data_IF_352296208281
#
_entry.id   IF_352296208281
#
_cell.length_a   1.000
_cell.length_b   1.000
_cell.length_c   1.000
_cell.angle_alpha   90.00
_cell.angle_beta   90.00
_cell.angle_gamma   90.00
#
_symmetry.space_group_name_H-M   'P 1'
#
loop_
_entity.id
_entity.type
_entity.pdbx_description
1 polymer ?
#
# COMPACT_ATOMS: atom_id res chain seq x y z
N UNK A 1 23.23 5.34 -6.40
CA UNK A 1 22.82 5.96 -6.61
C UNK A 1 22.20 7.10 -5.54
N UNK A 2 22.25 7.71 -4.61
CA UNK A 2 22.17 8.07 -3.17
C UNK A 2 20.74 8.25 -2.89
N UNK A 3 20.09 7.72 -1.70
CA UNK A 3 18.75 7.68 -0.92
C UNK A 3 18.79 9.02 -0.61
N UNK A 4 18.86 10.07 -0.78
CA UNK A 4 19.22 11.62 -0.69
C UNK A 4 18.14 12.22 -2.45
N UNK A 5 18.18 11.15 -3.63
CA UNK A 5 17.36 11.67 -4.24
C UNK A 5 15.98 11.22 -4.08
N UNK A 6 15.88 10.33 -3.71
CA UNK A 6 14.48 9.54 -2.83
C UNK A 6 13.69 10.52 -1.91
N UNK A 7 14.69 11.23 -1.42
CA UNK A 7 14.05 11.92 -0.04
C UNK A 7 14.04 13.29 -0.85
N UNK A 8 14.26 13.81 -1.30
CA UNK A 8 14.67 15.33 -2.23
C UNK A 8 13.50 15.05 -3.07
N UNK A 9 12.71 14.45 -3.75
CA UNK A 9 11.74 14.31 -4.94
C UNK A 9 10.39 13.98 -3.93
N UNK A 10 10.86 13.10 -2.84
CA UNK A 10 9.15 13.29 -1.62
C UNK A 10 8.87 14.57 -1.12
N UNK A 11 9.89 15.37 -1.30
CA UNK A 11 9.47 16.79 -0.28
C UNK A 11 9.41 17.73 -1.02
N UNK A 12 10.08 17.60 -2.41
CA UNK A 12 9.61 18.63 -3.39
C UNK A 12 8.55 18.93 -3.92
N UNK A 13 7.45 17.91 -3.76
CA UNK A 13 6.21 17.95 -4.04
C UNK A 13 5.42 18.38 -2.96
N UNK A 14 5.66 18.45 -1.96
CA UNK A 14 5.34 18.96 -0.74
C UNK A 14 5.19 20.35 -0.13
N UNK A 15 5.72 21.30 -0.96
CA UNK A 15 6.11 22.54 -0.89
C UNK A 15 5.15 23.50 -1.83
N UNK A 16 4.27 22.74 -3.35
CA UNK A 16 4.40 23.34 -4.72
C UNK A 16 2.82 23.87 -4.65
N UNK A 17 1.94 23.81 -3.46
CA UNK A 17 0.57 23.95 -3.71
C UNK A 17 0.03 24.67 -2.22
N UNK A 18 0.52 25.92 -1.80
CA UNK A 18 0.17 26.87 -1.21
C UNK A 18 -0.59 27.78 -1.56
N UNK A 19 -2.30 27.77 -2.21
CA UNK A 19 -3.40 29.09 -1.76
C UNK A 19 -4.90 28.40 -2.42
N UNK A 20 -5.37 27.90 -1.47
CA UNK A 20 -6.98 27.69 -1.54
C UNK A 20 -7.69 27.34 -0.68
N UNK A 21 -8.98 28.54 -0.44
CA UNK A 21 -9.37 28.01 0.66
C UNK A 21 -10.12 26.68 0.85
N UNK A 22 -10.42 26.53 2.13
CA UNK A 22 -10.90 24.70 1.94
C UNK A 22 -12.03 25.36 2.62
N UNK A 23 -13.38 24.67 1.40
CA UNK A 23 -14.65 25.09 1.21
C UNK A 23 -15.27 23.95 2.77
N UNK A 24 -15.91 25.10 3.35
CA UNK A 24 -16.71 24.17 4.55
C UNK A 24 -18.20 23.21 3.89
N UNK A 25 -18.04 21.87 4.93
CA UNK A 25 -19.03 21.40 4.87
C UNK A 25 -19.33 20.75 3.01
N UNK A 26 -18.42 19.59 3.09
CA UNK A 26 -19.21 18.53 1.64
C UNK A 26 -20.69 17.44 2.14
N UNK A 27 -21.63 17.91 1.52
CA UNK A 27 -22.75 16.95 1.99
C UNK A 27 -22.71 15.69 1.32
N UNK A 28 -21.67 15.37 0.55
CA UNK A 28 -21.61 14.49 -0.11
C UNK A 28 -20.72 12.88 1.32
N UNK A 29 -19.85 13.56 1.81
CA UNK A 29 -19.56 12.94 3.41
C UNK A 29 -18.94 13.50 4.21
N UNK A 30 -19.09 12.88 5.31
CA UNK A 30 -18.90 13.09 7.09
C UNK A 30 -17.24 13.30 7.07
N UNK A 31 -16.68 14.32 7.41
CA UNK A 31 -15.29 14.12 8.10
C UNK A 31 -15.28 13.83 9.38
N UNK A 32 -14.44 12.74 10.19
CA UNK A 32 -13.96 12.72 11.49
C UNK A 32 -12.70 13.59 11.65
N UNK A 33 -12.50 14.45 10.78
CA UNK A 33 -10.78 15.21 10.80
C UNK A 33 -10.75 15.89 12.82
N UNK A 34 -11.79 15.67 13.46
CA UNK A 34 -11.83 16.37 14.48
C UNK A 34 -11.37 15.47 15.76
N UNK A 35 -11.57 14.29 15.58
CA UNK A 35 -11.24 12.94 15.91
C UNK A 35 -10.09 12.06 15.74
N UNK A 36 -9.29 11.16 16.65
CA UNK A 36 -8.20 10.17 16.28
C UNK A 36 -9.31 8.87 16.07
N UNK A 37 -8.86 8.67 14.71
CA UNK A 37 -9.54 7.08 14.32
C UNK A 37 -8.20 6.41 14.70
N UNK A 38 -8.45 5.12 15.54
CA UNK A 38 -7.69 4.39 15.11
C UNK A 38 -7.92 2.60 14.94
N UNK A 39 -7.32 1.62 14.05
CA UNK A 39 -7.84 0.25 14.11
C UNK A 39 -6.82 -0.82 14.25
N UNK A 40 -7.49 -2.24 14.44
CA UNK A 40 -6.52 -2.90 14.52
C UNK A 40 -6.99 -3.70 13.35
N UNK A 41 -5.86 -4.56 12.81
CA UNK A 41 -5.84 -5.37 11.12
C UNK A 41 -5.74 -6.47 11.31
N UNK A 42 -6.68 -7.09 10.69
CA UNK A 42 -5.90 -8.58 10.13
C UNK A 42 -5.32 -8.31 9.01
N UNK A 43 -4.61 -8.90 8.12
CA UNK A 43 -4.00 -8.85 6.68
C UNK A 43 -3.36 -10.66 6.18
N UNK A 44 -4.18 -10.95 5.32
CA UNK A 44 -3.70 -12.20 4.82
C UNK A 44 -2.82 -11.30 2.89
N UNK A 45 -1.98 -11.97 3.08
CA UNK A 45 -1.42 -11.75 1.72
C UNK A 45 -0.67 -12.67 0.85
N UNK A 46 -1.81 -13.08 -0.06
CA UNK A 46 -1.30 -14.02 -1.01
C UNK A 46 -0.25 -13.47 -2.42
N UNK A 47 0.83 -14.16 -2.54
CA UNK A 47 1.93 -13.72 -3.18
C UNK A 47 2.38 -15.01 -3.94
N UNK A 48 2.68 -14.58 -5.20
CA UNK A 48 3.22 -15.91 -5.82
C UNK A 48 4.34 -15.00 -6.66
N UNK A 49 5.60 -15.04 -6.77
CA UNK A 49 7.23 -14.24 -7.58
C UNK A 49 7.22 -15.56 -8.18
N UNK A 50 7.32 -15.52 -9.77
CA UNK A 50 7.98 -16.42 -10.81
C UNK A 50 9.49 -15.41 -11.03
N UNK A 51 10.58 -15.91 -10.48
CA UNK A 51 11.59 -15.84 -11.31
C UNK A 51 12.35 -17.02 -12.56
N UNK A 52 12.78 -16.71 -13.64
CA UNK A 52 13.32 -17.00 -14.57
C UNK A 52 15.08 -17.19 -14.38
N UNK A 53 15.05 -18.39 -14.08
CA UNK A 53 17.20 -18.61 -14.46
C UNK A 53 17.35 -18.74 -15.82
N UNK A 54 18.61 -18.02 -16.33
CA UNK A 54 19.12 -18.80 -17.61
C UNK A 54 20.37 -19.45 -17.53
N UNK A 55 21.07 -20.73 -16.55
CA UNK A 55 21.28 -21.19 -16.23
C UNK A 55 21.32 -22.43 -17.27
N UNK A 56 20.01 -23.19 -17.50
CA UNK A 56 19.85 -24.33 -18.01
C UNK A 56 18.74 -23.85 -19.34
N UNK A 57 18.84 -24.39 -20.21
CA UNK A 57 18.14 -24.78 -21.83
C UNK A 57 16.81 -24.77 -21.50
N UNK A 58 16.57 -24.93 -20.75
CA UNK A 58 15.16 -25.07 -20.41
C UNK A 58 14.93 -23.81 -19.23
N UNK A 59 14.00 -22.70 -19.81
CA UNK A 59 13.49 -21.77 -18.43
C UNK A 59 12.97 -22.21 -17.45
N UNK A 60 13.66 -22.37 -16.16
CA UNK A 60 12.69 -22.72 -14.90
C UNK A 60 12.41 -21.72 -14.25
N UNK A 61 10.67 -21.85 -13.77
CA UNK A 61 10.38 -20.59 -13.36
C UNK A 61 9.76 -21.84 -11.53
N UNK A 62 10.37 -20.19 -10.73
CA UNK A 62 10.42 -21.03 -9.30
C UNK A 62 9.31 -19.77 -8.46
N UNK A 63 8.34 -20.31 -8.06
CA UNK A 63 7.84 -19.51 -7.18
C UNK A 63 8.22 -19.55 -5.95
N UNK A 64 8.78 -18.34 -5.47
CA UNK A 64 9.02 -17.87 -4.29
C UNK A 64 7.65 -17.12 -3.51
N UNK A 65 7.86 -17.84 -2.09
CA UNK A 65 6.75 -17.28 -1.39
C UNK A 65 7.34 -16.93 -0.23
N UNK A 66 7.05 -15.59 0.57
CA UNK A 66 7.27 -15.72 1.71
C UNK A 66 6.63 -16.44 2.83
N UNK A 67 7.52 -16.60 3.77
CA UNK A 67 7.38 -17.67 5.33
C UNK A 67 6.15 -16.38 5.82
N UNK A 68 5.97 -15.37 6.13
CA UNK A 68 5.07 -14.56 6.49
C UNK A 68 4.09 -14.01 5.68
N UNK A 69 3.07 -14.73 5.88
CA UNK A 69 1.92 -14.21 4.61
C UNK A 69 1.05 -13.53 6.13
N UNK A 70 0.46 -13.91 6.87
CA UNK A 70 -0.09 -13.39 7.62
C UNK A 70 0.16 -12.24 8.55
N UNK A 71 -0.77 -11.27 8.77
CA UNK A 71 -0.15 -9.98 9.66
C UNK A 71 -1.39 -9.09 10.55
N UNK A 72 -0.65 -9.12 11.42
CA UNK A 72 -1.86 -7.83 12.69
C UNK A 72 -0.95 -6.58 12.57
N UNK A 73 -1.90 -5.78 12.13
CA UNK A 73 -1.29 -4.37 12.06
C UNK A 73 -2.09 -3.13 12.85
N UNK A 74 -1.89 -2.06 12.54
CA UNK A 74 -2.28 -0.96 13.95
C UNK A 74 -2.68 0.03 12.81
N UNK A 75 -3.46 0.83 12.70
CA UNK A 75 -3.58 2.00 11.61
C UNK A 75 -4.14 3.41 13.00
N UNK A 76 -3.24 4.48 12.75
CA UNK A 76 -3.26 5.68 13.53
C UNK A 76 -3.88 7.04 12.33
N UNK A 77 -5.23 7.14 12.45
CA UNK A 77 -5.18 8.80 11.62
C UNK A 77 -5.48 9.80 12.31
N UNK A 78 -4.85 10.96 12.05
CA UNK A 78 -5.53 12.16 12.30
C UNK A 78 -5.61 13.23 11.52
N UNK A 79 -6.57 14.05 11.14
CA UNK A 79 -6.49 14.84 10.04
C UNK A 79 -6.11 14.66 9.02
N UNK A 80 -4.79 14.78 8.62
CA UNK A 80 -4.07 14.47 7.35
C UNK A 80 -3.11 13.37 7.19
N UNK A 81 -3.10 12.92 8.14
CA UNK A 81 -1.96 12.07 8.49
C UNK A 81 -2.80 10.54 8.63
N UNK A 82 -2.24 9.49 7.65
CA UNK A 82 -2.33 8.26 8.40
C UNK A 82 -0.52 7.17 8.80
N UNK A 83 -1.01 6.88 9.26
CA UNK A 83 -0.18 5.97 10.01
C UNK A 83 -0.33 4.93 10.16
N UNK A 84 0.55 3.58 9.97
CA UNK A 84 -0.01 1.92 9.71
C UNK A 84 0.94 1.33 9.96
N UNK A 85 1.13 0.39 10.86
CA UNK A 85 2.14 -0.68 11.05
C UNK A 85 1.65 -1.74 11.21
N UNK A 86 2.20 -2.49 10.62
CA UNK A 86 1.84 -4.22 10.74
C UNK A 86 3.38 -4.98 11.18
N UNK A 87 3.03 -6.22 11.70
CA UNK A 87 3.66 -7.52 11.55
C UNK A 87 3.00 -8.95 11.64
N UNK A 88 4.02 -9.40 11.09
CA UNK A 88 3.72 -11.26 11.22
C UNK A 88 3.91 -11.93 12.46
N UNK A 89 2.92 -12.39 13.30
CA UNK A 89 3.53 -13.23 14.61
C UNK A 89 2.96 -14.09 14.32
N UNK A 90 3.96 -15.14 15.17
CA UNK A 90 3.97 -16.58 14.79
C UNK A 90 3.03 -17.48 15.50
N UNK A 91 1.80 -17.03 15.99
CA UNK A 91 0.50 -17.97 16.17
C UNK A 91 -0.37 -18.28 14.99
N UNK A 92 -0.19 -17.24 14.12
CA UNK A 92 -0.66 -17.27 12.92
C UNK A 92 -0.27 -18.34 11.84
N UNK A 93 -1.61 -18.89 11.46
CA UNK A 93 -1.40 -20.56 10.71
C UNK A 93 -0.84 -20.59 9.63
N UNK A 94 -0.85 -19.24 8.69
CA UNK A 94 -0.41 -19.72 7.37
C UNK A 94 1.45 -19.00 7.27
N UNK A 95 1.54 -18.41 8.59
CA UNK A 95 2.84 -17.94 9.00
C UNK A 95 4.40 -18.95 9.41
N UNK A 96 4.31 -20.08 8.15
CA UNK A 96 5.07 -21.17 8.36
C UNK A 96 6.93 -20.85 8.35
N UNK A 97 7.54 -21.88 8.27
CA UNK A 97 8.79 -21.75 8.50
C UNK A 97 9.50 -21.46 9.26
N UNK A 98 10.73 -21.14 10.10
CA UNK A 98 11.59 -20.94 10.99
C UNK A 98 11.58 -19.84 11.69
N UNK A 99 11.58 -20.13 13.03
CA UNK A 99 11.77 -18.79 14.15
C UNK A 99 12.21 -17.54 13.82
N UNK A 100 12.95 -17.36 13.07
CA UNK A 100 13.69 -16.38 12.61
C UNK A 100 13.02 -15.46 11.18
N UNK A 101 12.38 -15.75 10.60
CA UNK A 101 11.50 -15.15 9.60
C UNK A 101 10.53 -14.27 10.00
N UNK A 102 11.20 -13.47 9.69
CA UNK A 102 10.18 -11.36 9.89
C UNK A 102 9.71 -11.20 8.91
N UNK A 103 8.57 -10.52 9.06
CA UNK A 103 8.03 -9.62 8.16
C UNK A 103 7.28 -8.12 9.27
N UNK A 104 7.73 -6.93 8.65
CA UNK A 104 7.47 -5.36 9.25
C UNK A 104 7.51 -4.36 7.87
N UNK A 105 5.81 -3.89 8.54
CA UNK A 105 5.25 -3.61 7.31
C UNK A 105 4.99 -1.79 7.84
N UNK A 106 5.40 -0.80 7.51
CA UNK A 106 5.39 0.84 7.42
C UNK A 106 4.79 1.36 6.69
N UNK A 107 3.45 2.07 6.77
CA UNK A 107 3.23 2.21 5.62
C UNK A 107 2.84 4.08 6.58
N UNK A 108 2.76 5.07 5.22
CA UNK A 108 1.83 6.58 5.73
C UNK A 108 1.27 6.89 4.72
N UNK A 109 0.92 8.01 4.85
CA UNK A 109 -0.39 8.30 4.11
C UNK A 109 -0.40 9.89 4.23
N UNK A 110 -0.35 10.85 3.33
CA UNK A 110 -0.73 12.47 3.75
C UNK A 110 -1.75 12.66 2.88
N UNK A 111 -2.54 13.38 3.18
CA UNK A 111 -3.86 14.07 2.61
C UNK A 111 -3.66 15.28 2.34
N UNK A 112 -3.18 16.28 1.39
CA UNK A 112 -3.19 17.63 0.78
C UNK A 112 -4.38 17.84 -0.06
N UNK A 113 -5.79 18.37 0.28
CA UNK A 113 -7.51 17.94 -0.60
C UNK A 113 -7.04 17.26 -1.61
N UNK A 114 -6.87 17.68 -2.72
CA UNK A 114 -7.17 16.41 -3.49
C UNK A 114 -5.96 15.64 -3.49
N UNK A 115 -4.92 15.86 -3.47
CA UNK A 115 -3.92 14.93 -3.57
C UNK A 115 -3.50 14.04 -2.19
N UNK A 116 -3.18 12.99 -2.83
CA UNK A 116 -2.46 12.11 -1.80
C UNK A 116 -1.21 11.51 -2.30
N UNK A 117 -0.65 11.16 -1.20
CA UNK A 117 0.97 11.11 -1.04
C UNK A 117 1.00 9.67 -0.04
N UNK A 118 1.58 8.65 -0.42
CA UNK A 118 1.40 7.22 0.32
C UNK A 118 3.50 7.00 0.44
N UNK A 119 3.77 6.81 1.45
CA UNK A 119 4.95 6.11 1.67
C UNK A 119 4.99 4.76 2.29
N UNK A 120 5.87 3.98 1.54
CA UNK A 120 5.95 2.02 2.53
C UNK A 120 7.26 1.81 2.52
N UNK A 121 7.33 1.40 3.76
CA UNK A 121 8.59 0.22 3.96
C UNK A 121 8.08 -0.66 4.10
N UNK A 122 8.99 -2.23 3.81
CA UNK A 122 8.26 -3.68 3.94
C UNK A 122 10.06 -3.98 3.83
N UNK A 123 9.89 -4.84 4.62
CA UNK A 123 11.03 -5.76 5.59
C UNK A 123 10.85 -7.06 6.06
N UNK A 124 10.91 -7.92 5.12
CA UNK A 124 10.68 -9.08 4.91
C UNK A 124 11.91 -9.90 5.32
N UNK A 125 12.35 -10.92 6.01
CA UNK A 125 12.97 -12.11 6.30
C UNK A 125 12.40 -13.88 6.18
N UNK A 126 12.75 -14.61 5.03
CA UNK A 126 12.35 -15.68 5.45
C UNK A 126 11.61 -16.03 3.82
N UNK A 127 11.95 -16.93 3.10
CA UNK A 127 11.13 -17.74 2.15
C UNK A 127 11.15 -19.05 1.97
N UNK A 128 10.34 -19.40 1.30
CA UNK A 128 10.41 -20.65 0.52
C UNK A 128 10.27 -20.86 -1.04
N UNK A 129 10.75 -21.55 -1.79
CA UNK A 129 10.20 -22.09 -3.16
C UNK A 129 9.50 -23.30 -2.86
N UNK A 130 8.53 -23.22 -4.07
CA UNK A 130 7.39 -24.33 -3.79
C UNK A 130 7.39 -24.50 -5.37
N UNK A 131 8.23 -26.15 -6.12
CA UNK A 131 7.71 -26.65 -7.21
C UNK A 131 7.13 -27.59 -7.16
N UNK A 132 6.59 -28.29 -7.92
CA UNK A 132 5.67 -29.55 -8.03
C UNK A 132 6.52 -30.85 -7.46
N UNK A 133 7.90 -30.75 -7.32
CA UNK A 133 8.80 -31.87 -6.82
C UNK A 133 9.95 -31.34 -5.60
N UNK A 134 10.17 -29.90 -5.32
CA UNK A 134 10.99 -29.24 -5.22
C UNK A 134 10.46 -28.53 -4.01
N UNK A 135 10.58 -28.69 -2.43
CA UNK A 135 10.35 -27.47 -1.49
C UNK A 135 11.92 -26.82 -1.01
N UNK A 136 12.42 -25.71 -0.85
CA UNK A 136 13.43 -25.16 -0.30
C UNK A 136 13.24 -24.04 0.23
N UNK A 137 14.18 -24.31 1.31
CA UNK A 137 13.74 -23.12 2.35
C UNK A 137 15.23 -21.97 2.32
N UNK A 138 14.43 -20.96 2.55
CA UNK A 138 15.57 -19.59 1.98
C UNK A 138 14.85 -18.91 3.38
N UNK A 139 15.66 -19.60 4.70
CA UNK A 139 15.01 -18.34 5.72
C UNK A 139 16.24 -17.19 6.00
N UNK A 140 17.68 -17.47 4.76
CA UNK A 140 18.32 -16.32 5.18
C UNK A 140 17.90 -15.11 4.05
N UNK A 141 17.33 -15.55 3.08
CA UNK A 141 16.73 -14.54 2.45
C UNK A 141 16.17 -13.08 2.69
N UNK A 142 16.16 -11.94 2.20
CA UNK A 142 15.48 -11.03 2.73
C UNK A 142 15.39 -10.32 1.79
N UNK A 143 14.08 -9.14 1.79
CA UNK A 143 13.50 -8.30 0.96
C UNK A 143 13.25 -6.99 2.00
N UNK A 144 14.01 -5.95 0.87
CA UNK A 144 13.88 -4.87 1.81
C UNK A 144 12.71 -3.73 0.43
N UNK A 145 11.62 -3.41 0.02
CA UNK A 145 11.19 -2.43 -0.20
C UNK A 145 10.52 -1.05 0.34
N UNK A 146 11.05 -0.31 -0.26
CA UNK A 146 10.76 1.13 -0.03
C UNK A 146 10.47 2.09 -1.08
N UNK A 147 8.93 2.81 -1.01
CA UNK A 147 8.71 3.77 -2.06
C UNK A 147 7.09 4.39 -1.49
N UNK A 148 7.18 5.02 -2.64
CA UNK A 148 5.77 5.97 -2.64
C UNK A 148 4.85 5.77 -3.64
N UNK A 149 3.85 6.81 -3.37
CA UNK A 149 2.70 6.85 -4.66
C UNK A 149 2.32 8.64 -4.44
N UNK A 150 1.79 9.29 -5.25
CA UNK A 150 1.76 10.12 -5.78
C UNK A 150 0.02 10.58 -6.41
N UNK A 151 -1.31 10.53 -6.14
CA UNK A 151 -2.27 10.17 -6.23
C UNK A 151 -2.99 12.01 -6.42
N UNK A 152 -4.17 11.76 -7.39
CA UNK A 152 -4.78 12.75 -7.32
C UNK A 152 -6.74 12.62 -7.53
N UNK A 153 -7.25 13.39 -6.24
CA UNK A 153 -8.73 13.01 -6.59
C UNK A 153 -9.72 14.09 -7.41
N UNK A 154 -9.96 13.13 -8.60
CA UNK A 154 -10.35 14.65 -9.59
C UNK A 154 -11.68 15.20 -8.95
N UNK A 155 -12.70 14.30 -8.37
CA UNK A 155 -14.11 14.75 -8.28
C UNK A 155 -13.94 15.03 -6.40
N UNK A 156 -14.39 15.97 -6.53
CA UNK A 156 -14.50 17.02 -4.81
C UNK A 156 -16.04 16.04 -4.08
N UNK A 157 -16.88 15.32 -5.04
CA UNK A 157 -17.92 14.53 -4.05
C UNK A 157 -16.96 12.92 -3.45
N UNK A 158 -16.15 12.54 -3.66
CA UNK A 158 -15.91 11.63 -3.74
C UNK A 158 -15.01 11.21 -2.25
N UNK A 159 -15.14 10.78 -1.99
CA UNK A 159 -14.12 10.61 -0.41
C UNK A 159 -13.43 9.28 -0.59
N UNK A 160 -11.85 9.55 -0.86
CA UNK A 160 -10.84 8.32 -1.12
C UNK A 160 -10.69 7.86 0.16
N UNK A 161 -10.75 8.82 1.25
CA UNK A 161 -10.69 8.23 2.86
C UNK A 161 -11.54 7.44 3.26
N UNK A 162 -12.73 7.11 2.96
CA UNK A 162 -13.36 6.44 2.92
C UNK A 162 -13.28 5.11 3.06
N UNK A 163 -12.76 4.99 1.91
CA UNK A 163 -11.73 3.60 1.14
C UNK A 163 -10.57 2.88 1.98
N UNK A 164 -10.06 3.90 2.45
CA UNK A 164 -8.59 3.67 3.27
C UNK A 164 -8.51 3.48 4.40
N UNK A 165 -9.10 4.69 4.95
CA UNK A 165 -8.81 5.22 6.51
C UNK A 165 -9.78 5.31 7.37
N UNK A 166 -11.03 4.74 6.55
CA UNK A 166 -12.22 5.62 7.48
C UNK A 166 -12.44 6.86 8.11
N UNK A 167 -11.55 7.69 7.90
CA UNK A 167 -11.47 9.08 8.70
C UNK A 167 -12.47 10.07 7.90
N UNK A 168 -12.92 9.12 6.49
CA UNK A 168 -14.21 9.98 5.92
C UNK A 168 -15.09 9.36 6.09
N UNK A 169 -16.46 9.43 5.98
CA UNK A 169 -17.49 8.43 5.64
C UNK A 169 -18.47 9.34 4.28
N UNK A 170 -18.39 8.77 3.31
CA UNK A 170 -19.15 8.81 2.31
C UNK A 170 -21.03 8.20 2.95
N UNK A 171 -21.87 9.33 2.73
CA UNK A 171 -22.87 9.54 2.59
C UNK A 171 -23.82 9.16 1.60
N UNK A 172 -23.50 9.87 0.84
CA UNK A 172 -24.22 10.12 -1.03
C UNK A 172 -23.01 9.11 -1.99
N UNK A 173 -23.37 8.29 -2.57
CA UNK A 173 -22.72 7.61 -3.10
C UNK A 173 -22.08 8.55 -4.64
N UNK A 174 -20.70 8.36 -5.10
CA UNK A 174 -19.80 9.00 -5.77
C UNK A 174 -19.21 8.13 -6.39
N UNK A 175 -18.05 8.80 -7.51
CA UNK A 175 -16.89 7.95 -7.83
C UNK A 175 -16.03 9.12 -8.57
N UNK A 176 -14.87 9.03 -8.36
CA UNK A 176 -13.13 9.47 -8.87
C UNK A 176 -12.43 8.76 -9.90
N UNK A 177 -12.30 9.68 -11.24
CA UNK A 177 -10.82 9.26 -11.82
C UNK A 177 -9.97 9.98 -10.80
N UNK A 178 -9.00 8.43 -10.64
CA UNK A 178 -7.55 9.00 -9.84
C UNK A 178 -6.50 8.66 -10.46
N UNK A 179 -5.79 9.32 -11.25
CA UNK A 179 -4.66 8.93 -11.85
C UNK A 179 -3.48 8.63 -10.49
N UNK A 180 -2.94 7.59 -10.72
CA UNK A 180 -1.88 7.69 -9.67
C UNK A 180 -0.47 7.32 -9.92
N UNK A 181 0.30 7.82 -9.94
CA UNK A 181 2.15 7.60 -10.34
C UNK A 181 2.55 7.03 -9.27
N UNK A 182 3.62 5.72 -9.12
CA UNK A 182 4.20 5.06 -7.99
C UNK A 182 5.43 4.86 -8.47
N UNK A 183 6.84 4.72 -7.43
CA UNK A 183 8.01 4.50 -7.31
C UNK A 183 8.14 3.60 -6.06
N UNK A 184 8.56 2.40 -6.61
CA UNK A 184 9.36 1.93 -5.71
C UNK A 184 10.30 0.86 -6.02
N UNK A 185 11.36 0.76 -4.73
CA UNK A 185 12.68 0.39 -5.28
C UNK A 185 12.95 -0.67 -4.34
N UNK A 186 12.82 -2.05 -5.04
CA UNK A 186 13.36 -3.19 -3.54
C UNK A 186 14.46 -3.41 -3.99
N UNK A 187 15.05 -4.28 -2.95
CA UNK A 187 16.62 -5.24 -2.81
C UNK A 187 16.22 -6.47 -2.40
N UNK A 188 16.54 -7.34 -3.22
CA UNK A 188 16.41 -8.95 -2.86
C UNK A 188 17.78 -9.40 -2.66
N UNK A 189 18.37 -9.80 -1.33
CA UNK A 189 19.28 -10.20 -0.85
C UNK A 189 19.01 -11.90 -0.49
N UNK A 190 20.18 -12.56 -1.01
CA UNK A 190 19.30 -14.23 -0.90
C UNK A 190 20.43 -14.58 0.20
N UNK A 191 21.70 -13.61 0.95
CA UNK A 191 22.20 -13.77 2.03
C UNK A 191 22.62 -14.87 2.52
N UNK A 192 23.53 -15.41 1.05
CA UNK A 192 24.72 -16.52 0.89
C UNK A 192 25.72 -16.10 0.32
N UNK A 193 26.58 -16.65 1.07
CA UNK A 193 28.48 -15.87 0.75
C UNK A 193 28.68 -15.68 -0.79
N UNK A 194 28.32 -16.42 -1.95
CA UNK A 194 28.21 -16.23 -3.35
C UNK A 194 27.39 -15.17 -3.58
N UNK A 195 26.42 -14.56 -3.17
CA UNK A 195 25.16 -14.04 -4.09
C UNK A 195 25.11 -12.86 -3.66
N UNK A 196 25.20 -12.10 -4.79
CA UNK A 196 25.21 -10.26 -4.59
C UNK A 196 23.54 -9.89 -4.64
N UNK A 197 22.86 -9.06 -3.67
CA UNK A 197 21.94 -8.55 -3.94
C UNK A 197 21.29 -8.19 -5.23
N UNK A 198 20.33 -8.68 -5.51
CA UNK A 198 19.76 -7.98 -6.81
C UNK A 198 19.10 -6.42 -6.43
N UNK A 199 19.17 -5.82 -7.48
CA UNK A 199 18.00 -4.42 -7.00
C UNK A 199 16.73 -3.73 -8.22
N UNK A 200 15.61 -4.19 -7.79
CA UNK A 200 14.63 -3.70 -8.42
C UNK A 200 13.98 -2.33 -8.57
N UNK A 201 13.73 -1.54 -9.75
CA UNK A 201 13.08 -0.40 -9.30
C UNK A 201 11.70 -0.37 -10.11
N UNK A 202 10.73 -0.46 -9.82
CA UNK A 202 9.20 -0.71 -10.28
C UNK A 202 8.76 0.92 -10.36
N UNK A 203 8.53 1.60 -11.58
CA UNK A 203 7.83 2.87 -11.67
C UNK A 203 6.36 2.92 -12.64
N UNK A 204 5.45 3.50 -11.99
CA UNK A 204 4.31 3.17 -12.35
C UNK A 204 3.46 4.38 -12.90
N UNK A 205 2.52 4.47 -13.84
CA UNK A 205 1.90 5.21 -14.11
C UNK A 205 0.35 4.84 -14.11
N UNK A 206 -0.86 4.75 -13.25
CA UNK A 206 -1.84 4.02 -12.83
C UNK A 206 -3.22 4.83 -13.15
N UNK A 207 -3.58 5.17 -14.22
CA UNK A 207 -5.49 5.67 -14.00
C UNK A 207 -6.22 5.15 -12.98
N UNK A 208 -7.03 5.41 -12.75
CA UNK A 208 -8.06 4.52 -11.69
C UNK A 208 -9.27 5.27 -12.20
N UNK A 209 -10.49 4.64 -11.70
CA UNK A 209 -11.44 4.69 -11.07
C UNK A 209 -11.86 3.88 -10.22
N UNK A 210 -12.51 4.72 -9.01
CA UNK A 210 -12.99 4.50 -8.13
C UNK A 210 -14.44 4.84 -7.82
N UNK A 211 -15.08 4.06 -7.17
CA UNK A 211 -16.93 4.41 -6.82
C UNK A 211 -17.43 3.62 -5.40
N UNK A 212 -17.70 5.20 -4.59
CA UNK A 212 -18.48 4.54 -3.35
C UNK A 212 -19.59 4.59 -3.80
N UNK A 213 -20.08 3.26 -3.42
CA UNK A 213 -21.51 2.51 -3.53
C UNK A 213 -22.52 2.57 -1.78
N UNK A 214 -23.08 3.51 -1.63
CA UNK A 214 -23.94 3.74 -0.34
C UNK A 214 -25.41 3.01 -0.65
N UNK A 215 -25.02 1.98 0.64
CA UNK A 215 -26.47 1.04 0.99
C UNK A 215 -27.00 1.81 1.52
N UNK A 216 -26.61 2.13 2.64
CA UNK A 216 -27.54 2.71 3.37
C UNK A 216 -26.63 3.82 4.58
N UNK A 217 -27.46 4.81 5.00
CA UNK A 217 -26.15 5.57 6.22
C UNK A 217 -25.57 5.10 6.99
N UNK A 218 -25.15 3.49 7.25
CA UNK A 218 -23.93 2.78 7.84
C UNK A 218 -23.20 1.82 7.25
N UNK A 219 -23.77 1.44 5.77
CA UNK A 219 -23.05 0.79 4.63
C UNK A 219 -22.82 0.78 3.42
N UNK A 220 -21.45 0.35 3.25
CA UNK A 220 -21.37 1.22 1.82
C UNK A 220 -20.03 -0.12 1.09
N UNK A 221 -20.33 0.10 0.19
CA UNK A 221 -19.71 -1.06 -0.63
C UNK A 221 -19.02 -0.21 -1.56
N UNK A 222 -17.50 -0.39 -1.50
CA UNK A 222 -16.38 0.96 -2.54
C UNK A 222 -15.53 -0.58 -3.39
N UNK A 223 -15.70 -0.06 -4.56
CA UNK A 223 -15.06 -0.40 -5.76
C UNK A 223 -13.91 0.65 -6.50
N UNK A 224 -13.14 -0.48 -6.67
CA UNK A 224 -11.90 0.16 -7.95
C UNK A 224 -10.95 -0.06 -8.45
N UNK A 225 -10.96 -0.03 -10.24
CA UNK A 225 -9.94 -0.58 -10.87
C UNK A 225 -8.95 0.42 -11.35
N UNK A 226 -7.73 -0.43 -11.37
CA UNK A 226 -6.41 0.99 -11.83
C UNK A 226 -6.09 -0.05 -13.32
N UNK A 227 -6.12 0.61 -14.51
CA UNK A 227 -5.00 0.41 -15.61
C UNK A 227 -3.92 1.00 -15.95
N UNK A 228 -2.64 0.29 -15.92
CA UNK A 228 -1.73 1.53 -16.10
C UNK A 228 -0.20 0.41 -16.58
N UNK A 229 0.76 1.42 -17.06
CA UNK A 229 2.09 0.57 -16.74
C UNK A 229 2.99 1.83 -16.83
N UNK A 230 4.21 1.14 -17.12
CA UNK A 230 5.40 1.76 -16.77
C UNK A 230 6.91 0.55 -16.64
N UNK A 231 7.80 1.13 -15.70
CA UNK A 231 9.15 0.42 -16.21
C UNK A 231 9.68 -0.31 -15.06
N UNK A 232 9.95 -1.51 -15.44
CA UNK A 232 10.66 -2.49 -14.44
C UNK A 232 11.97 -2.03 -14.48
N UNK A 233 13.26 -1.83 -13.92
CA UNK A 233 14.63 -2.04 -13.92
C UNK A 233 15.26 -3.22 -12.97
N UNK A 234 15.75 -4.15 -13.66
CA UNK A 234 16.52 -5.22 -13.00
C UNK A 234 17.68 -5.08 -13.44
N UNK A 235 18.91 -4.72 -12.12
CA UNK A 235 20.18 -5.04 -12.31
C UNK A 235 20.86 -4.62 -13.89
N UNK A 236 19.77 -2.88 -14.12
CA UNK A 236 20.29 -2.03 -14.81
C UNK A 236 19.79 -2.29 -16.57
N UNK A 237 18.90 -3.40 -16.37
CA UNK A 237 17.73 -4.04 -17.52
C UNK A 237 16.43 -3.33 -17.41
N UNK A 238 16.27 -2.42 -18.41
CA UNK A 238 14.78 -1.95 -18.24
C UNK A 238 13.88 -2.78 -19.26
N UNK A 239 12.34 -3.16 -18.13
CA UNK A 239 11.25 -3.78 -18.91
C UNK A 239 10.43 -2.76 -19.05
N UNK A 240 9.18 -2.64 -19.99
CA UNK A 240 7.78 -2.48 -20.04
C UNK A 240 7.08 -3.17 -18.96
N UNK A 241 6.48 -2.47 -18.47
CA UNK A 241 5.45 -3.35 -17.49
C UNK A 241 4.32 -2.75 -17.37
N UNK A 242 3.14 -3.60 -17.04
CA UNK A 242 1.52 -3.49 -17.25
C UNK A 242 1.32 -4.02 -15.98
N UNK A 243 0.41 -3.01 -15.55
CA UNK A 243 -0.16 -3.08 -13.90
C UNK A 243 -2.20 -2.86 -14.21
N UNK A 244 -2.27 -4.73 -13.61
CA UNK A 244 -4.14 -4.14 -13.54
C UNK A 244 -4.28 -4.40 -11.50
N UNK A 245 -4.46 -3.18 -11.35
CA UNK A 245 -5.00 -3.13 -9.77
C UNK A 245 -6.45 -3.09 -9.21
N UNK A 246 -7.34 -4.34 -8.81
CA UNK A 246 -8.73 -4.29 -8.53
C UNK A 246 -8.81 -4.20 -6.99
N UNK A 247 -9.50 -3.02 -6.17
CA UNK A 247 -9.56 -3.06 -4.94
C UNK A 247 -11.23 -3.23 -4.54
N UNK A 248 -11.65 -3.69 -4.00
CA UNK A 248 -13.13 -4.17 -3.53
C UNK A 248 -13.35 -3.84 -1.61
N UNK A 249 -14.06 -2.84 -0.87
CA UNK A 249 -14.03 -2.68 0.25
C UNK A 249 -15.57 -3.46 0.54
N UNK A 250 -16.12 -3.85 2.05
CA UNK A 250 -17.30 -4.08 2.23
C UNK A 250 -17.15 -2.85 3.81
N UNK A 251 -17.58 -1.90 4.00
CA UNK A 251 -18.12 -1.45 5.09
C UNK A 251 -19.17 -0.86 5.81
N UNK A 252 -18.63 -0.97 7.50
CA UNK A 252 -19.80 -0.86 8.23
C UNK A 252 -19.30 0.86 9.12
N UNK A 253 -19.67 1.86 9.07
CA UNK A 253 -19.52 2.72 10.01
C UNK A 253 -20.90 2.90 10.91
N UNK A 254 -20.50 3.66 12.13
CA UNK A 254 -20.71 4.79 13.02
C UNK A 254 -19.95 6.02 13.47
N UNK A 255 -20.37 6.69 13.95
CA UNK A 255 -19.40 8.12 14.73
C UNK A 255 -18.22 7.78 15.57
N UNK A 256 -18.44 6.61 16.10
CA UNK A 256 -17.39 6.12 17.20
C UNK A 256 -16.96 4.94 16.71
N UNK A 257 -17.74 4.04 16.42
CA UNK A 257 -16.92 2.31 15.77
C UNK A 257 -17.23 2.15 14.25
N UNK A 258 -16.43 1.77 13.98
CA UNK A 258 -16.08 1.21 12.33
C UNK A 258 -15.83 -0.20 12.73
N UNK A 259 -16.10 -0.61 11.06
CA UNK A 259 -15.31 -1.93 11.24
C UNK A 259 -15.22 -2.37 9.20
N UNK A 260 -14.40 -2.87 8.67
CA UNK A 260 -14.15 -2.93 6.94
C UNK A 260 -13.93 -4.55 6.92
N UNK A 261 -13.99 -4.65 5.73
CA UNK A 261 -13.13 -6.46 4.97
C UNK A 261 -12.86 -5.04 3.36
N UNK A 262 -11.87 -5.51 3.16
CA UNK A 262 -11.22 -5.14 1.91
C UNK A 262 -10.39 -6.26 1.32
N UNK A 263 -10.78 -6.62 -0.29
CA UNK A 263 -10.17 -7.16 -0.86
C UNK A 263 -9.20 -6.73 -2.12
N UNK A 264 -7.98 -6.64 -2.10
CA UNK A 264 -7.12 -5.72 -3.18
C UNK A 264 -5.86 -7.22 -3.86
N UNK A 265 -6.26 -6.92 -5.15
CA UNK A 265 -5.58 -7.99 -6.05
C UNK A 265 -4.84 -6.63 -7.11
N UNK A 266 -3.48 -6.96 -7.27
CA UNK A 266 -2.58 -6.30 -8.08
C UNK A 266 -1.81 -7.01 -9.02
N UNK A 267 -2.10 -6.97 -10.39
CA UNK A 267 -1.25 -7.95 -11.27
C UNK A 267 -0.08 -6.72 -12.16
N UNK A 268 0.79 -7.79 -12.03
CA UNK A 268 2.04 -6.99 -12.92
C UNK A 268 2.36 -8.14 -13.96
N UNK A 269 2.34 -7.68 -15.43
CA UNK A 269 2.67 -8.43 -16.84
C UNK A 269 3.64 -7.92 -16.79
N UNK A 270 5.03 -8.60 -17.91
CA UNK A 270 5.75 -8.13 -18.57
C UNK A 270 5.92 -8.51 -19.97
N UNK A 271 6.52 -7.84 -20.95
CA UNK A 271 6.77 -8.37 -22.68
C UNK A 271 7.38 -9.83 -22.22
N UNK A 272 7.00 -11.12 -23.05
CA UNK A 272 7.66 -12.30 -22.98
C UNK A 272 9.43 -12.35 -23.58
N UNK A 273 9.60 -11.43 -23.76
CA UNK A 273 11.17 -10.90 -24.76
C UNK A 273 12.33 -10.45 -23.49
N UNK A 274 11.73 -10.12 -22.50
CA UNK A 274 12.79 -10.12 -21.36
C UNK A 274 12.82 -11.30 -19.88
N UNK A 275 14.17 -11.54 -19.97
CA UNK A 275 14.55 -12.46 -19.26
C UNK A 275 15.70 -12.17 -18.19
N UNK A 276 15.24 -11.60 -16.72
CA UNK A 276 13.98 -12.48 -15.90
C UNK A 276 12.76 -11.64 -15.70
N UNK A 277 11.65 -12.45 -15.92
CA UNK A 277 10.56 -12.44 -15.86
C UNK A 277 9.75 -11.64 -14.36
N UNK A 278 8.98 -10.76 -14.49
CA UNK A 278 8.05 -10.72 -12.92
C UNK A 278 6.77 -10.24 -13.15
N UNK A 279 6.11 -11.88 -13.59
CA UNK A 279 4.60 -11.65 -13.39
C UNK A 279 4.01 -12.60 -11.93
N UNK A 280 3.63 -11.48 -11.40
CA UNK A 280 3.50 -10.84 -9.98
C UNK A 280 1.79 -10.86 -9.92
N UNK A 281 1.57 -11.41 -9.19
CA UNK A 281 -0.51 -11.61 -8.80
C UNK A 281 -0.12 -11.39 -7.47
N UNK A 282 -0.55 -10.11 -6.35
CA UNK A 282 -0.42 -9.81 -4.91
C UNK A 282 -1.76 -9.86 -4.88
N UNK A 283 -2.72 -11.12 -3.70
CA UNK A 283 -4.18 -10.71 -3.53
C UNK A 283 -3.85 -10.69 -1.53
N UNK A 284 -4.34 -9.55 -1.20
CA UNK A 284 -4.60 -9.05 0.20
C UNK A 284 -5.59 -8.71 0.34
N UNK A 285 -6.14 -9.86 1.57
CA UNK A 285 -7.22 -9.70 2.11
C UNK A 285 -6.98 -9.13 3.75
N UNK A 286 -7.79 -7.60 3.78
CA UNK A 286 -8.00 -6.84 4.77
C UNK A 286 -9.03 -7.21 5.82
N UNK A 287 -8.85 -7.52 6.87
CA UNK A 287 -9.84 -7.34 8.22
C UNK A 287 -10.03 -6.06 9.08
N UNK A 288 -10.65 -5.29 9.04
CA UNK A 288 -10.01 -4.04 9.76
C UNK A 288 -11.25 -3.79 11.00
N UNK A 289 -11.14 -3.58 12.22
CA UNK A 289 -11.64 -2.92 13.32
C UNK A 289 -11.41 -1.79 13.91
N UNK A 290 -12.42 -0.26 14.13
CA UNK A 290 -11.56 0.93 14.92
C UNK A 290 -12.51 1.45 15.46
N UNK A 291 -11.85 2.20 16.57
CA UNK A 291 -13.01 3.26 17.16
C UNK A 291 -12.29 4.37 16.75
N UNK A 292 -12.71 5.74 17.03
CA UNK A 292 -13.05 7.04 17.13
C UNK A 292 -12.73 7.41 18.45
N UNK A 293 -11.73 8.42 18.77
CA UNK A 293 -11.48 8.95 19.97
C UNK A 293 -11.07 10.31 19.76
N UNK A 294 -12.06 11.58 20.97
CA UNK A 294 -11.52 12.74 20.97
C UNK A 294 -10.04 12.72 21.49
N UNK A 295 -9.57 13.63 20.22
CA UNK A 295 -7.89 13.86 20.63
C UNK A 295 -7.82 14.24 22.04
N UNK A 296 -6.47 14.14 22.76
CA UNK A 296 -6.18 15.16 23.93
C UNK A 296 -6.12 16.55 23.45
N UNK A 297 -5.37 17.38 24.58
CA UNK A 297 -5.62 18.57 23.95
C UNK A 297 -4.54 18.84 23.45
N UNK A 298 -3.50 18.85 24.56
CA UNK A 298 -1.97 18.77 23.83
C UNK A 298 -2.14 18.11 22.12
N UNK A 299 -2.37 17.01 22.02
CA UNK A 299 -2.10 16.57 20.54
C UNK A 299 -2.96 17.73 19.23
N UNK A 300 -4.08 18.55 20.05
CA UNK A 300 -4.41 19.07 19.10
C UNK A 300 -3.64 20.40 18.87
N UNK A 301 -3.32 21.20 19.94
CA UNK A 301 -2.34 22.44 20.11
C UNK A 301 -1.08 21.87 19.26
N UNK A 302 -0.34 21.23 19.41
CA UNK A 302 0.83 20.79 18.71
C UNK A 302 0.14 20.61 16.71
N UNK A 303 -0.46 20.01 16.69
CA UNK A 303 -0.98 20.35 15.26
C UNK A 303 -1.32 21.59 14.79
N UNK A 304 -2.16 22.54 15.77
CA UNK A 304 -2.62 23.70 15.45
C UNK A 304 -1.66 24.51 15.54
N UNK A 305 -0.14 24.62 15.66
CA UNK A 305 0.86 25.16 16.02
C UNK A 305 1.71 24.92 14.66
N UNK A 306 1.47 23.52 14.33
CA UNK A 306 2.58 22.84 12.81
C UNK A 306 1.70 23.54 11.69
N UNK A 307 0.29 23.61 11.87
CA UNK A 307 -0.71 23.88 10.45
C UNK A 307 -0.54 25.68 10.60
N UNK A 308 -0.82 26.37 11.61
CA UNK A 308 -0.46 27.34 11.19
C UNK A 308 1.55 28.23 10.82
N UNK A 309 2.21 26.87 11.10
CA UNK A 309 3.58 27.40 10.23
C UNK A 309 3.65 27.02 8.91
N UNK A 310 2.90 26.16 8.74
CA UNK A 310 2.61 25.61 6.58
C UNK A 310 2.13 25.71 6.49
N UNK A 311 1.02 26.75 6.83
CA UNK A 311 -0.09 27.34 5.90
C UNK A 311 -1.21 26.36 5.45
N UNK A 312 -1.47 25.27 6.40
CA UNK A 312 -2.26 24.27 5.91
C UNK A 312 -3.76 24.82 6.75
#
# INVERSE_FOLDING_TARGET
MRLALIYATFFINIFGCFAQNDSLQNPYFKSYNDKITASIYYLDTSNSFQIASDNTDTKTYVNLIPNRREQIGFTLNYKIIDITIGFAPKFLSQNKGDSHSKNFNFNTRFYLKKWMQSFTFINQKGFYISDDNIIAQLPRMRTTKIGGSTSYVFNEKFSFRTLVSQNEWQTKSSGSFIPTFSFYYTNLDLNTPDSSPGDIYVITLAPSYFYNFVISDRILIGAGLALGGGLNIIDKETSALYQADFNLKLAYNKDRFFGFASLNTIGFAQDDKVDPRLNDNISTLKLSIGYRFDPPKKVKEVYDKVNEKIGL
#
